data_IF_424308836369
#
_entry.id   IF_424308836369
#
_cell.length_a   1.000
_cell.length_b   1.000
_cell.length_c   1.000
_cell.angle_alpha   90.00
_cell.angle_beta   90.00
_cell.angle_gamma   90.00
#
_symmetry.space_group_name_H-M   'P 1'
#
loop_
_entity.id
_entity.type
_entity.pdbx_description
1 polymer ?
#
# COMPACT_ATOMS: atom_id res chain seq x y z
N UNK A 1 6.13 13.74 9.43
CA UNK A 1 7.08 12.71 9.22
C UNK A 1 6.79 12.57 10.87
N UNK A 2 6.51 11.43 11.59
CA UNK A 2 6.48 11.51 13.53
C UNK A 2 7.85 11.35 13.88
N UNK A 3 8.22 12.00 14.61
CA UNK A 3 9.51 12.61 15.16
C UNK A 3 10.51 11.41 15.63
N UNK A 4 9.99 10.00 15.56
CA UNK A 4 10.89 9.25 16.23
C UNK A 4 11.51 8.17 15.48
N UNK A 5 11.06 8.10 14.03
CA UNK A 5 12.05 7.06 12.95
C UNK A 5 10.82 5.90 13.38
N UNK A 6 11.58 4.62 12.56
CA UNK A 6 11.03 3.54 12.77
C UNK A 6 12.05 2.94 13.80
N UNK A 7 11.34 2.38 15.20
CA UNK A 7 12.19 1.32 16.20
C UNK A 7 13.19 0.78 15.95
N UNK A 8 13.94 0.41 16.65
CA UNK A 8 15.05 -1.20 15.88
C UNK A 8 14.52 -2.15 15.95
N UNK A 9 13.09 -2.74 16.60
CA UNK A 9 12.16 -3.99 16.45
C UNK A 9 11.76 -3.94 15.13
N UNK A 10 11.20 -2.99 14.76
CA UNK A 10 10.57 -2.65 13.40
C UNK A 10 11.31 -2.60 12.25
N UNK A 11 12.75 -2.74 12.21
CA UNK A 11 13.50 -3.15 11.21
C UNK A 11 13.26 -4.65 10.49
N UNK A 12 13.89 -4.36 9.19
CA UNK A 12 13.15 -6.04 8.34
C UNK A 12 14.44 -6.25 9.18
N UNK A 13 13.72 -8.17 9.13
CA UNK A 13 14.28 -8.98 9.88
C UNK A 13 14.96 -10.03 8.35
N UNK A 14 14.59 -9.79 7.16
CA UNK A 14 15.29 -10.43 5.99
C UNK A 14 16.25 -9.21 4.81
N UNK A 15 16.66 -9.56 4.15
CA UNK A 15 17.09 -8.42 3.50
C UNK A 15 16.59 -7.38 3.05
N UNK A 16 15.12 -7.28 2.37
CA UNK A 16 14.44 -6.05 1.82
C UNK A 16 13.62 -5.91 3.26
N UNK A 17 12.81 -7.14 3.36
CA UNK A 17 11.37 -6.87 3.66
C UNK A 17 11.25 -7.78 5.21
N UNK A 18 10.09 -7.79 5.69
CA UNK A 18 9.99 -8.67 6.50
C UNK A 18 9.81 -10.06 6.58
N UNK A 19 10.01 -10.77 7.58
CA UNK A 19 9.80 -12.70 7.49
C UNK A 19 8.77 -12.91 8.29
N UNK A 20 8.12 -12.23 9.74
CA UNK A 20 7.40 -12.51 10.40
C UNK A 20 5.83 -11.76 10.21
N UNK A 21 4.71 -12.16 10.81
CA UNK A 21 3.46 -11.75 10.69
C UNK A 21 2.84 -10.17 11.12
N UNK A 22 2.48 -9.26 9.86
CA UNK A 22 2.13 -8.01 10.84
C UNK A 22 0.30 -7.71 9.93
N UNK A 23 0.06 -6.78 10.89
CA UNK A 23 -1.70 -6.84 11.49
C UNK A 23 -1.33 -5.19 10.74
N UNK A 24 -2.96 -4.78 10.74
CA UNK A 24 -3.28 -3.47 10.18
C UNK A 24 -4.63 -3.54 10.92
N UNK A 25 -4.76 -2.65 11.74
CA UNK A 25 -5.98 -2.46 12.79
C UNK A 25 -6.82 -0.97 12.24
N UNK A 26 -7.78 -0.86 12.51
CA UNK A 26 -8.84 0.39 12.12
C UNK A 26 -8.49 1.02 13.29
N UNK A 27 -9.21 2.61 13.63
CA UNK A 27 -9.14 3.38 14.88
C UNK A 27 -10.03 2.44 16.09
N UNK A 28 -10.90 1.54 15.78
CA UNK A 28 -11.16 0.78 17.29
C UNK A 28 -10.66 -0.52 17.59
N UNK A 29 -9.41 -0.16 17.03
CA UNK A 29 -8.17 -1.56 17.63
C UNK A 29 -8.95 -3.20 16.74
N UNK A 30 -9.88 -3.32 16.07
CA UNK A 30 -10.21 -4.25 15.37
C UNK A 30 -9.13 -4.51 14.23
N UNK A 31 -8.84 -5.78 14.12
CA UNK A 31 -8.13 -6.32 12.78
C UNK A 31 -9.09 -5.94 11.70
N UNK A 32 -8.01 -5.60 10.52
CA UNK A 32 -8.78 -5.52 9.28
C UNK A 32 -8.65 -6.01 8.16
N UNK A 33 -7.30 -6.60 8.43
CA UNK A 33 -6.13 -7.15 7.32
C UNK A 33 -5.10 -7.96 8.06
N UNK A 34 -4.52 -9.15 7.49
CA UNK A 34 -2.85 -9.51 7.79
C UNK A 34 -2.30 -9.63 6.86
N UNK A 35 -1.31 -8.86 6.96
CA UNK A 35 -0.27 -8.79 5.77
C UNK A 35 -0.06 -10.62 5.07
N UNK A 36 0.52 -10.39 3.96
CA UNK A 36 0.54 -11.45 3.11
C UNK A 36 1.72 -12.41 3.97
N UNK A 37 1.70 -13.43 4.36
CA UNK A 37 2.97 -14.19 5.25
C UNK A 37 2.76 -15.62 4.68
N UNK A 38 3.76 -16.39 4.51
CA UNK A 38 3.97 -17.70 3.81
C UNK A 38 4.83 -18.79 5.47
N UNK A 39 4.41 -20.13 5.21
CA UNK A 39 4.86 -20.55 6.49
C UNK A 39 6.19 -21.11 5.89
N UNK A 40 6.62 -20.80 4.81
CA UNK A 40 7.95 -20.95 4.62
C UNK A 40 8.29 -19.86 3.52
N UNK A 41 8.90 -19.10 3.77
CA UNK A 41 9.97 -17.84 2.94
C UNK A 41 8.32 -16.98 2.93
N UNK A 42 7.80 -15.77 3.63
CA UNK A 42 7.38 -14.53 3.59
C UNK A 42 8.02 -13.36 2.52
N UNK A 43 9.20 -12.80 2.93
CA UNK A 43 9.67 -12.06 2.39
C UNK A 43 10.49 -12.59 1.08
N UNK A 44 10.38 -13.94 0.48
CA UNK A 44 10.49 -14.53 -1.24
C UNK A 44 9.27 -14.16 -1.99
N UNK A 45 8.15 -14.28 -1.07
CA UNK A 45 6.69 -14.03 -1.72
C UNK A 45 6.67 -12.59 -2.01
N UNK A 46 6.89 -11.79 -0.55
CA UNK A 46 7.23 -10.09 -0.72
C UNK A 46 7.91 -9.58 -1.86
N UNK A 47 9.32 -10.29 -2.10
CA UNK A 47 9.70 -9.43 -3.07
C UNK A 47 9.10 -10.04 -4.34
N UNK A 48 8.79 -11.64 -4.92
CA UNK A 48 7.69 -12.18 -6.17
C UNK A 48 6.82 -11.22 -6.66
N UNK A 49 5.94 -10.62 -5.23
CA UNK A 49 4.92 -9.90 -5.79
C UNK A 49 5.05 -8.33 -5.99
N UNK A 50 5.97 -8.18 -4.84
CA UNK A 50 6.45 -6.46 -5.54
C UNK A 50 7.08 -6.00 -6.60
N UNK A 51 7.64 -7.21 -6.82
CA UNK A 51 8.49 -6.91 -8.12
C UNK A 51 7.52 -7.29 -9.48
N UNK A 52 6.54 -7.94 -9.50
CA UNK A 52 4.76 -7.83 -10.23
C UNK A 52 4.85 -6.78 -10.63
N UNK A 53 4.40 -5.85 -8.79
CA UNK A 53 3.45 -4.53 -8.66
C UNK A 53 4.12 -3.19 -9.71
N UNK A 54 5.92 -3.61 -9.52
CA UNK A 54 6.39 -2.71 -10.20
C UNK A 54 7.01 -2.46 -11.37
N UNK A 55 6.92 -3.82 -12.15
CA UNK A 55 6.60 -4.31 -13.39
C UNK A 55 5.63 -3.42 -13.85
N UNK A 56 3.84 -3.98 -13.23
CA UNK A 56 3.02 -3.33 -14.12
C UNK A 56 2.67 -1.78 -13.87
N UNK A 57 3.38 -1.41 -12.59
CA UNK A 57 3.31 0.27 -12.44
C UNK A 57 4.28 0.92 -13.77
N UNK A 58 5.42 0.31 -14.11
CA UNK A 58 6.60 0.46 -15.04
C UNK A 58 6.01 0.48 -16.95
N UNK A 59 5.20 -0.40 -17.33
CA UNK A 59 4.54 -1.19 -18.37
C UNK A 59 3.78 -0.20 -18.87
N UNK A 60 3.81 -0.26 -20.29
CA UNK A 60 3.05 0.66 -21.21
C UNK A 60 1.48 -0.61 -21.12
N UNK A 61 0.73 0.19 -20.57
CA UNK A 61 -0.89 -0.41 -20.84
C UNK A 61 -1.72 0.52 -21.37
N UNK A 62 -3.00 -0.21 -21.97
CA UNK A 62 -4.38 0.90 -21.66
C UNK A 62 -5.31 1.68 -20.28
N UNK A 63 -4.17 1.30 -19.23
CA UNK A 63 -4.76 1.39 -18.01
C UNK A 63 -4.20 2.90 -17.68
N UNK A 64 -5.32 3.82 -17.20
CA UNK A 64 -4.76 5.14 -16.94
C UNK A 64 -3.95 5.43 -16.07
N UNK A 65 -3.14 6.28 -15.86
CA UNK A 65 -1.80 6.16 -14.53
C UNK A 65 -2.61 6.18 -13.15
N UNK A 66 -3.39 7.11 -13.17
CA UNK A 66 -4.41 7.22 -12.04
C UNK A 66 -4.83 6.11 -10.55
N UNK A 67 -5.53 5.14 -12.21
CA UNK A 67 -5.69 4.11 -11.72
C UNK A 67 -4.61 2.58 -11.31
N UNK A 68 -3.44 3.06 -12.70
CA UNK A 68 -2.41 1.93 -12.12
C UNK A 68 -1.78 2.72 -10.72
N UNK A 69 -1.79 3.74 -10.43
CA UNK A 69 -1.46 4.00 -9.28
C UNK A 69 -2.53 3.82 -7.78
N UNK A 70 -3.63 3.69 -8.36
CA UNK A 70 -4.76 3.05 -6.91
C UNK A 70 -4.44 1.13 -6.77
N UNK A 71 -4.27 0.85 -7.77
CA UNK A 71 -4.20 -0.45 -7.45
C UNK A 71 -2.76 -0.90 -7.31
N UNK A 72 -1.54 0.00 -7.48
CA UNK A 72 -0.53 -0.12 -6.25
C UNK A 72 -0.22 0.28 -5.26
N UNK A 73 -1.10 1.30 -5.11
CA UNK A 73 -1.45 1.44 -3.12
C UNK A 73 -1.89 0.72 -2.51
N UNK A 74 -2.98 -0.14 -3.55
CA UNK A 74 -3.79 -0.91 -2.51
C UNK A 74 -3.15 -2.29 -2.50
N UNK A 75 -2.27 -2.78 -3.46
CA UNK A 75 -1.51 -4.18 -2.96
C UNK A 75 -0.51 -3.60 -2.32
N UNK A 76 0.40 -2.88 -2.53
CA UNK A 76 1.31 -2.47 -1.37
C UNK A 76 0.75 -2.51 0.16
N UNK A 77 -0.74 -1.81 0.52
CA UNK A 77 -1.06 -2.04 1.55
C UNK A 77 -1.70 -3.14 2.04
N UNK A 78 -2.06 -4.28 1.10
CA UNK A 78 -2.51 -5.56 1.01
C UNK A 78 -1.12 -6.40 1.15
N UNK A 79 -0.16 -6.07 0.83
CA UNK A 79 1.30 -6.91 0.41
C UNK A 79 1.68 -6.63 2.14
N UNK A 80 1.87 -5.68 2.46
CA UNK A 80 2.14 -5.33 3.79
C UNK A 80 3.68 -5.42 4.48
N UNK A 81 4.69 -4.93 3.56
CA UNK A 81 6.35 -5.74 3.50
C UNK A 81 6.97 -5.08 4.45
N UNK A 82 6.60 -4.06 4.94
CA UNK A 82 7.33 -3.89 6.49
C UNK A 82 6.51 -3.90 7.60
N UNK A 83 7.34 -4.04 8.65
CA UNK A 83 6.62 -3.84 10.15
C UNK A 83 6.21 -2.38 10.39
N UNK A 84 6.58 -1.60 10.24
CA UNK A 84 6.44 -0.32 10.34
C UNK A 84 6.36 0.77 9.11
N UNK A 85 5.92 1.88 8.90
CA UNK A 85 6.17 2.62 7.83
C UNK A 85 5.44 2.41 6.47
N UNK A 86 4.50 1.20 6.24
CA UNK A 86 3.88 0.32 5.36
C UNK A 86 2.80 2.42 4.58
N UNK A 87 2.27 2.27 5.48
CA UNK A 87 1.35 3.38 4.75
C UNK A 87 1.81 4.74 4.59
N UNK A 88 3.24 4.73 4.93
CA UNK A 88 3.92 6.71 4.79
C UNK A 88 4.68 6.10 3.54
N UNK A 89 5.83 4.69 3.27
CA UNK A 89 6.00 4.26 1.82
C UNK A 89 5.32 4.41 0.76
N UNK A 90 3.53 3.82 0.99
CA UNK A 90 2.82 3.55 -0.09
C UNK A 90 2.65 5.15 -0.87
N UNK A 91 2.07 6.06 0.83
CA UNK A 91 1.74 7.42 -0.26
C UNK A 91 2.89 8.31 -0.87
N UNK A 92 4.48 7.89 -0.77
CA UNK A 92 5.54 8.51 -1.35
C UNK A 92 5.43 7.37 -2.53
N UNK A 93 5.83 6.64 -2.53
CA UNK A 93 5.73 6.15 -3.86
C UNK A 93 4.76 6.74 -4.82
N UNK A 94 3.55 6.65 -4.20
CA UNK A 94 2.40 7.43 -5.09
C UNK A 94 2.70 9.06 -5.27
N UNK A 95 2.99 9.36 -4.81
CA UNK A 95 3.39 10.67 -4.84
C UNK A 95 4.72 10.96 -5.84
N UNK A 96 5.48 10.10 -5.89
CA UNK A 96 6.34 10.00 -6.94
C UNK A 96 6.36 9.63 -8.38
N UNK A 97 5.23 8.75 -8.26
CA UNK A 97 4.58 8.17 -9.57
C UNK A 97 4.04 9.44 -10.30
N UNK A 98 2.92 10.15 -9.47
CA UNK A 98 1.91 11.09 -10.04
C UNK A 98 2.68 12.21 -10.18
N UNK A 99 3.74 12.30 -9.61
CA UNK A 99 4.92 13.46 -10.14
C UNK A 99 5.48 13.63 -11.23
N UNK A 100 5.99 12.28 -11.66
CA UNK A 100 6.58 11.72 -13.01
C UNK A 100 5.91 11.60 -14.01
N UNK A 101 4.63 11.28 -14.11
CA UNK A 101 3.64 11.33 -14.85
C UNK A 101 2.65 12.31 -15.29
N UNK A 102 2.85 13.63 -14.00
CA UNK A 102 1.57 14.55 -14.09
C UNK A 102 2.31 15.89 -13.73
N UNK A 103 2.18 16.06 -12.43
CA UNK A 103 2.99 17.32 -11.73
C UNK A 103 3.21 17.25 -10.79
N UNK A 104 4.09 18.04 -10.39
CA UNK A 104 4.52 18.01 -8.83
C UNK A 104 3.09 19.08 -7.98
N UNK A 105 2.56 19.51 -8.28
CA UNK A 105 1.18 19.85 -8.08
C UNK A 105 0.22 18.76 -7.84
N UNK A 106 0.38 18.51 -8.49
CA UNK A 106 -0.58 17.20 -8.48
C UNK A 106 -0.14 15.90 -7.55
N UNK A 107 1.27 15.89 -7.01
CA UNK A 107 1.40 15.20 -6.38
C UNK A 107 1.32 15.56 -4.84
N UNK A 108 1.80 16.92 -4.44
CA UNK A 108 1.42 17.73 -3.25
C UNK A 108 -0.12 17.68 -2.92
N UNK A 109 -1.07 17.80 -4.25
CA UNK A 109 -2.49 17.38 -3.83
C UNK A 109 -3.09 15.89 -3.04
N UNK A 110 -2.18 14.60 -4.20
CA UNK A 110 -2.75 13.93 -3.60
C UNK A 110 -2.08 13.45 -2.23
N UNK A 111 -0.60 13.62 -1.53
CA UNK A 111 -0.35 13.74 -0.35
C UNK A 111 -1.31 14.10 0.44
N UNK A 112 -1.32 15.33 0.32
CA UNK A 112 -2.59 16.22 1.14
C UNK A 112 -3.81 15.47 1.58
N UNK A 113 -4.35 15.11 0.07
CA UNK A 113 -5.59 14.77 -0.29
C UNK A 113 -5.71 12.81 0.69
N UNK A 114 -4.92 12.28 0.78
CA UNK A 114 -4.59 11.20 1.38
C UNK A 114 -4.71 11.13 2.87
N UNK A 115 -4.42 12.57 3.43
CA UNK A 115 -4.44 12.26 4.74
C UNK A 115 -5.54 12.81 5.45
N UNK A 116 -6.29 13.97 4.58
CA UNK A 116 -7.54 14.63 4.81
C UNK A 116 -8.66 13.36 4.48
N UNK A 117 -8.45 12.08 4.20
CA UNK A 117 -9.60 11.00 3.15
C UNK A 117 -9.18 9.98 4.06
N UNK A 118 -8.29 9.97 5.00
CA UNK A 118 -7.63 8.49 5.74
C UNK A 118 -8.58 7.30 5.96
N UNK A 119 -9.80 8.12 6.68
CA UNK A 119 -11.35 7.31 6.98
C UNK A 119 -11.97 6.05 5.94
N UNK A 120 -11.83 7.53 5.16
CA UNK A 120 -12.51 6.80 3.47
C UNK A 120 -11.55 5.81 3.01
N UNK A 121 -10.20 5.83 3.13
CA UNK A 121 -9.62 5.35 2.28
C UNK A 121 -9.05 3.99 2.96
N UNK A 122 -9.07 3.23 4.53
CA UNK A 122 -9.14 2.60 5.38
C UNK A 122 -10.45 1.61 5.18
N UNK A 123 -12.02 2.82 5.13
CA UNK A 123 -13.45 2.30 4.35
C UNK A 123 -13.10 0.76 3.34
N UNK A 124 -12.51 2.03 2.35
CA UNK A 124 -12.12 1.54 0.72
C UNK A 124 -11.34 -0.12 0.99
N UNK A 125 -10.38 0.19 2.04
CA UNK A 125 -9.48 -1.11 2.11
C UNK A 125 -10.00 -2.12 2.59
N UNK A 126 -10.70 -1.62 3.64
CA UNK A 126 -11.30 -2.97 4.38
C UNK A 126 -12.81 -3.47 3.37
N UNK A 127 -13.48 -3.07 2.59
CA UNK A 127 -14.05 -3.37 1.93
C UNK A 127 -14.45 -4.58 1.33
N UNK A 128 -12.56 -3.71 0.24
CA UNK A 128 -12.19 -4.31 -1.07
C UNK A 128 -11.66 -5.74 -0.40
N UNK A 129 -11.21 -6.05 0.74
CA UNK A 129 -10.83 -7.34 1.22
C UNK A 129 -12.15 -8.16 1.63
N UNK A 130 -13.31 -7.55 1.68
CA UNK A 130 -14.55 -8.89 2.01
C UNK A 130 -14.47 -9.49 0.82
N UNK A 131 -14.28 -10.81 1.84
CA UNK A 131 -14.85 -11.86 0.96
C UNK A 131 -15.92 -12.07 -0.16
N UNK A 132 -17.08 -11.09 0.73
CA UNK A 132 -18.24 -10.50 -0.79
C UNK A 132 -17.85 -10.13 -2.05
N UNK A 133 -16.91 -9.12 -1.78
CA UNK A 133 -15.97 -8.26 -2.71
C UNK A 133 -15.38 -9.01 -3.71
N UNK A 134 -14.93 -10.37 -3.40
CA UNK A 134 -14.07 -10.82 -4.35
C UNK A 134 -12.85 -10.04 -4.55
N UNK A 135 -12.36 -8.88 -4.03
CA UNK A 135 -11.01 -8.28 -3.98
C UNK A 135 -11.34 -7.26 -5.52
N UNK A 136 -12.79 -6.62 -5.78
CA UNK A 136 -13.46 -6.03 -6.52
C UNK A 136 -13.07 -4.53 -6.49
N UNK A 137 -11.89 -3.73 -6.86
CA UNK A 137 -11.13 -2.32 -7.18
C UNK A 137 -11.91 -1.69 -7.52
N UNK A 138 -13.03 -1.23 -8.09
CA UNK A 138 -13.69 0.06 -8.55
C UNK A 138 -13.89 0.48 -7.72
N UNK A 139 -14.83 0.31 -6.26
CA UNK A 139 -14.66 1.12 -5.10
C UNK A 139 -13.65 1.87 -4.37
N UNK A 140 -12.66 0.93 -4.89
CA UNK A 140 -11.31 1.51 -4.45
C UNK A 140 -10.83 3.00 -4.75
N UNK A 141 -10.43 2.85 -6.30
CA UNK A 141 -10.13 3.55 -7.20
C UNK A 141 -10.91 4.74 -7.55
N UNK A 142 -12.41 4.42 -7.11
CA UNK A 142 -13.17 5.84 -7.77
C UNK A 142 -12.99 6.32 -5.73
N UNK A 143 -12.41 6.02 -4.91
CA UNK A 143 -13.01 6.81 -3.33
C UNK A 143 -11.36 6.68 -2.28
N UNK A 144 -9.87 6.34 -3.04
CA UNK A 144 -9.10 6.64 -2.34
C UNK A 144 -8.03 7.51 -2.93
#
# INVERSE_FOLDING_TARGET
ITVDGVEKEDLPDGKFFRQDETYIYNSSLEEIHRGITSSSGTEEDIILIMNKLLNFLNNETECNELVKNAIFHYYFGYIHPFYDGNGRTARFISSIYIKENYSWLTALSLSQGSNDNRSLYLKAFHSTNQISMQGELNFFCLRC
#
